data_IF_549980958069
#
_entry.id   IF_549980958069
#
_cell.length_a   1.000
_cell.length_b   1.000
_cell.length_c   1.000
_cell.angle_alpha   90.00
_cell.angle_beta   90.00
_cell.angle_gamma   90.00
#
_symmetry.space_group_name_H-M   'P 1'
#
loop_
_entity.id
_entity.type
_entity.pdbx_description
1 polymer ?
#
# COMPACT_ATOMS: atom_id res chain seq x y z
N UNK A 1 -19.64 13.08 -0.72
CA UNK A 1 -19.63 12.60 0.88
C UNK A 1 -18.89 11.48 1.09
N UNK A 2 -17.50 12.20 1.52
CA UNK A 2 -16.79 10.86 2.35
C UNK A 2 -17.33 10.28 3.68
N UNK A 3 -17.22 8.62 3.48
CA UNK A 3 -17.69 7.63 4.36
C UNK A 3 -16.21 7.57 4.70
N UNK A 4 -15.98 7.37 6.29
CA UNK A 4 -14.86 6.48 6.86
C UNK A 4 -15.13 4.84 6.49
N UNK A 5 -14.60 4.07 6.29
CA UNK A 5 -14.42 2.69 6.25
C UNK A 5 -15.46 2.33 7.22
N UNK A 6 -16.66 1.64 6.44
CA UNK A 6 -17.32 0.80 7.76
C UNK A 6 -17.07 -0.71 8.21
N UNK A 7 -16.09 -1.62 7.51
CA UNK A 7 -15.37 -2.76 7.91
C UNK A 7 -13.90 -2.65 8.66
N UNK A 8 -14.61 -3.39 9.90
CA UNK A 8 -12.81 -3.70 11.00
C UNK A 8 -11.39 -3.43 9.83
N UNK A 9 -10.59 -3.15 10.36
CA UNK A 9 -9.08 -3.39 9.48
C UNK A 9 -9.00 -4.66 9.59
N UNK A 10 -8.80 -5.35 10.44
CA UNK A 10 -8.42 -6.45 10.67
C UNK A 10 -9.41 -7.60 9.44
N UNK A 11 -10.76 -7.15 9.35
CA UNK A 11 -11.60 -8.03 8.73
C UNK A 11 -11.05 -7.37 7.11
N UNK A 12 -11.06 -6.37 6.81
CA UNK A 12 -10.78 -5.73 5.42
C UNK A 12 -9.33 -6.57 5.25
N UNK A 13 -8.44 -6.74 5.82
CA UNK A 13 -6.40 -6.99 5.51
C UNK A 13 -6.96 -8.30 5.30
N UNK A 14 -8.18 -9.04 6.04
CA UNK A 14 -8.29 -10.65 5.25
C UNK A 14 -9.16 -11.20 4.65
N UNK A 15 -9.90 -9.73 3.99
CA UNK A 15 -10.49 -10.32 2.94
C UNK A 15 -9.67 -9.70 1.63
N UNK A 16 -8.99 -8.55 1.77
CA UNK A 16 -7.88 -8.19 0.38
C UNK A 16 -6.96 -9.54 0.54
N UNK A 17 -6.28 -10.40 2.02
CA UNK A 17 -5.15 -11.12 1.63
C UNK A 17 -5.90 -12.16 0.63
N UNK A 18 -7.08 -12.86 1.21
CA UNK A 18 -7.42 -14.14 0.45
C UNK A 18 -8.05 -13.70 -0.86
N UNK A 19 -8.41 -12.68 -1.25
CA UNK A 19 -8.98 -12.46 -2.39
C UNK A 19 -7.72 -11.94 -3.29
N UNK A 20 -6.13 -12.00 -2.84
CA UNK A 20 -5.57 -11.98 -3.73
C UNK A 20 -5.47 -12.69 -5.11
N UNK A 21 -4.85 -12.74 -6.18
CA UNK A 21 -5.24 -13.16 -7.75
C UNK A 21 -4.19 -14.39 -7.44
N UNK A 22 -2.69 -13.78 -7.34
CA UNK A 22 -1.77 -14.44 -7.30
C UNK A 22 -0.73 -15.10 -5.73
N UNK A 23 -2.48 -15.31 -5.04
CA UNK A 23 -1.83 -15.67 -3.78
C UNK A 23 -1.54 -17.39 -3.32
N UNK A 24 0.20 -17.27 -3.13
CA UNK A 24 0.58 -19.22 -3.12
C UNK A 24 -0.26 -19.82 -2.18
N UNK A 25 -1.03 -20.83 -2.22
CA UNK A 25 -1.93 -21.24 -1.18
C UNK A 25 -0.98 -21.77 -0.09
N UNK A 26 0.24 -22.36 -0.26
CA UNK A 26 0.79 -23.34 0.37
C UNK A 26 2.00 -22.42 1.21
N UNK A 27 1.33 -20.78 1.71
CA UNK A 27 2.18 -19.50 2.67
C UNK A 27 2.33 -20.61 3.73
N UNK A 28 3.55 -20.32 4.20
CA UNK A 28 3.68 -20.41 5.82
C UNK A 28 3.12 -19.54 6.46
N UNK A 29 2.73 -19.61 7.78
CA UNK A 29 2.87 -18.63 8.89
C UNK A 29 3.58 -17.67 8.55
N UNK A 30 4.91 -17.63 8.73
CA UNK A 30 5.90 -16.86 8.54
C UNK A 30 6.12 -15.72 7.38
N UNK A 31 5.38 -16.29 6.06
CA UNK A 31 5.04 -15.91 4.98
C UNK A 31 3.71 -14.66 5.04
N UNK A 32 2.23 -15.66 5.44
CA UNK A 32 1.51 -14.82 5.69
C UNK A 32 1.84 -13.58 6.67
N UNK A 33 2.33 -13.69 7.67
CA UNK A 33 2.18 -12.51 8.55
C UNK A 33 2.88 -11.08 7.87
N UNK A 34 3.78 -11.51 7.51
CA UNK A 34 4.41 -9.91 6.99
C UNK A 34 3.46 -9.36 5.63
N UNK A 35 3.00 -10.54 4.81
CA UNK A 35 2.33 -9.89 3.87
C UNK A 35 0.82 -9.53 4.00
N UNK A 36 0.18 -9.89 5.33
CA UNK A 36 -1.09 -9.13 5.91
C UNK A 36 -0.33 -8.02 6.56
N UNK A 37 0.61 -7.64 7.34
CA UNK A 37 0.74 -6.86 8.16
C UNK A 37 1.31 -5.60 6.84
N UNK A 38 1.92 -6.10 5.85
CA UNK A 38 2.03 -4.90 5.06
C UNK A 38 0.56 -4.25 3.79
N UNK A 39 -0.49 -5.05 3.88
CA UNK A 39 -1.65 -5.22 3.74
C UNK A 39 -2.24 -4.02 4.73
N UNK A 40 -1.94 -4.17 6.15
CA UNK A 40 -2.20 -3.48 7.20
C UNK A 40 -1.58 -2.02 7.37
N UNK A 41 -0.14 -1.96 7.16
CA UNK A 41 0.19 -0.54 7.11
C UNK A 41 -0.37 0.47 5.96
N UNK A 42 -0.79 -0.21 4.89
CA UNK A 42 -0.95 0.53 3.76
C UNK A 42 -2.36 1.15 4.27
N UNK A 43 -3.68 0.38 4.36
CA UNK A 43 -4.75 0.10 4.61
C UNK A 43 -4.89 1.48 5.68
N UNK A 44 -4.27 1.39 6.92
CA UNK A 44 -4.10 1.95 8.12
C UNK A 44 -3.47 3.48 7.59
N UNK A 45 -2.74 3.70 7.19
CA UNK A 45 -2.45 4.87 6.31
C UNK A 45 -3.20 5.79 5.85
N UNK A 46 -3.58 4.84 4.56
CA UNK A 46 -4.07 5.76 3.58
C UNK A 46 -6.19 5.73 3.86
N UNK A 47 -6.49 4.62 4.02
CA UNK A 47 -7.65 4.23 3.91
C UNK A 47 -8.03 4.65 5.07
N UNK A 48 -7.81 4.00 6.57
CA UNK A 48 -8.51 4.04 7.89
C UNK A 48 -8.01 5.36 8.59
N UNK A 49 -6.85 6.20 8.22
CA UNK A 49 -5.71 6.93 9.07
C UNK A 49 -5.54 6.18 10.60
N UNK A 50 -5.30 5.21 10.49
CA UNK A 50 -5.03 4.40 11.71
C UNK A 50 -3.48 5.30 11.76
N UNK A 51 -3.34 6.52 12.37
CA UNK A 51 -1.89 6.82 12.42
C UNK A 51 -0.93 6.29 13.78
N UNK A 52 -1.76 5.88 14.45
CA UNK A 52 -1.26 4.94 16.01
C UNK A 52 -1.10 3.50 15.50
N UNK A 53 -1.71 2.64 14.79
CA UNK A 53 -1.48 1.34 13.68
C UNK A 53 -0.38 1.53 13.02
N UNK A 54 -0.67 2.82 12.37
CA UNK A 54 1.48 2.30 11.54
C UNK A 54 2.55 2.68 12.31
N UNK A 55 2.56 3.53 13.42
CA UNK A 55 3.88 4.04 14.26
C UNK A 55 4.13 2.47 15.17
N UNK A 56 3.05 1.46 15.12
CA UNK A 56 3.17 -0.56 15.81
C UNK A 56 3.76 -0.79 14.69
N UNK A 57 3.30 -0.86 13.09
CA UNK A 57 3.57 -1.53 12.30
C UNK A 57 5.38 -1.15 12.01
N UNK A 58 5.58 0.22 11.66
CA UNK A 58 6.88 0.08 11.65
C UNK A 58 7.92 1.07 12.39
N UNK A 59 9.13 0.02 12.30
CA UNK A 59 10.19 0.74 13.23
C UNK A 59 10.67 2.29 13.29
N UNK A 60 10.18 3.14 14.80
CA UNK A 60 11.39 4.50 14.52
C UNK A 60 12.27 4.93 14.14
N UNK A 61 13.02 3.55 13.54
CA UNK A 61 14.50 3.61 12.83
C UNK A 61 14.23 3.01 11.42
N UNK A 62 12.82 3.50 10.95
CA UNK A 62 12.74 2.82 9.58
C UNK A 62 13.27 3.49 8.49
N UNK A 63 14.30 2.99 7.48
CA UNK A 63 14.62 3.49 6.90
C UNK A 63 14.25 3.54 5.48
N UNK A 64 14.23 4.75 4.78
CA UNK A 64 13.25 5.01 3.59
C UNK A 64 14.52 5.39 2.52
N UNK A 65 13.93 4.90 1.01
CA UNK A 65 14.80 5.32 -0.12
C UNK A 65 14.49 6.42 -1.45
N UNK A 66 13.28 6.47 -0.91
CA UNK A 66 12.19 7.73 -1.64
C UNK A 66 13.06 8.40 -1.40
N UNK A 67 13.31 9.30 -2.45
CA UNK A 67 14.14 10.34 -2.09
C UNK A 67 13.20 11.80 -1.46
N UNK A 68 12.03 11.76 -1.72
CA UNK A 68 11.32 12.40 -1.11
C UNK A 68 10.46 12.76 -0.32
N UNK A 69 10.92 11.27 0.65
CA UNK A 69 10.00 11.05 1.69
C UNK A 69 11.69 10.78 2.89
N UNK A 70 11.19 11.76 3.97
CA UNK A 70 12.19 11.44 5.62
C UNK A 70 12.06 9.73 5.74
N UNK A 71 13.04 9.49 6.66
CA UNK A 71 12.89 8.21 7.52
C UNK A 71 12.06 8.50 8.65
N UNK A 72 11.99 7.36 8.74
CA UNK A 72 10.41 6.52 10.34
C UNK A 72 9.48 7.21 10.21
N UNK A 73 8.19 6.24 10.32
CA UNK A 73 6.78 6.16 10.79
C UNK A 73 6.45 7.55 10.28
N UNK A 74 6.63 8.45 10.61
CA UNK A 74 6.01 9.84 10.15
C UNK A 74 6.08 10.32 8.66
N UNK A 75 7.04 9.54 7.95
CA UNK A 75 7.32 10.06 6.29
C UNK A 75 5.84 9.48 5.54
N UNK A 76 5.61 8.38 5.94
CA UNK A 76 4.32 7.41 5.55
C UNK A 76 3.32 8.19 5.86
N UNK A 77 2.62 9.07 7.42
CA UNK A 77 1.80 9.43 7.92
C UNK A 77 1.37 10.99 7.14
N UNK A 78 2.41 11.49 6.73
CA UNK A 78 2.61 12.77 6.43
C UNK A 78 2.25 12.42 5.05
N UNK A 79 3.15 11.55 4.31
CA UNK A 79 2.70 11.47 2.80
C UNK A 79 0.84 11.03 2.62
N UNK A 80 0.39 10.04 3.53
CA UNK A 80 -1.03 10.05 3.42
C UNK A 80 -1.97 11.16 3.49
N UNK A 81 -1.54 12.23 4.24
CA UNK A 81 -2.45 13.27 5.05
C UNK A 81 -1.91 14.42 3.64
N UNK A 82 -0.99 14.31 3.08
CA UNK A 82 -0.45 15.19 1.86
C UNK A 82 -1.41 14.68 0.64
N UNK A 83 -1.56 13.56 0.27
CA UNK A 83 -2.36 13.05 -0.72
C UNK A 83 -3.30 13.26 -0.56
N UNK A 84 -4.21 13.42 0.41
CA UNK A 84 -5.52 13.52 0.57
C UNK A 84 -5.99 14.99 0.74
N UNK A 85 -4.96 15.95 1.01
CA UNK A 85 -5.08 17.45 0.98
C UNK A 85 -5.60 17.53 -0.55
N UNK A 86 -4.18 17.21 -1.68
CA UNK A 86 -4.21 17.25 -3.14
C UNK A 86 -5.54 16.82 -3.31
N UNK A 87 -5.57 15.78 -3.20
CA UNK A 87 -6.60 15.50 -3.67
C UNK A 87 -8.25 16.06 -3.54
N UNK A 88 -8.19 16.61 -2.61
CA UNK A 88 -9.53 17.66 -2.57
C UNK A 88 -9.16 18.74 -2.77
N UNK A 89 -8.49 19.63 -3.08
CA UNK A 89 -7.51 20.44 -3.36
C UNK A 89 -8.04 20.35 -5.13
N UNK A 90 -7.14 19.70 -5.79
CA UNK A 90 -6.84 19.65 -7.13
C UNK A 90 -7.86 18.76 -8.04
N UNK A 91 -8.71 17.72 -7.27
CA UNK A 91 -9.57 17.21 -8.12
C UNK A 91 -11.10 16.92 -7.39
N UNK A 92 -11.19 17.70 -6.20
CA UNK A 92 -12.86 18.22 -5.54
C UNK A 92 -12.81 17.03 -4.89
N UNK A 93 -11.92 16.29 -4.57
CA UNK A 93 -12.80 14.24 -4.41
C UNK A 93 -11.80 14.74 -2.14
N UNK A 94 -13.07 14.30 -1.57
CA UNK A 94 -12.63 14.44 0.09
C UNK A 94 -12.29 12.67 0.69
N UNK A 95 -12.46 12.07 -0.35
CA UNK A 95 -12.59 10.42 0.23
C UNK A 95 -11.19 10.06 -0.06
N UNK A 96 -10.87 8.87 0.77
CA UNK A 96 -9.56 7.76 0.38
C UNK A 96 -9.56 7.80 -0.77
N UNK A 97 -7.78 7.38 -1.19
CA UNK A 97 -7.92 6.71 -2.56
C UNK A 97 -8.40 5.28 -2.73
N UNK A 98 -8.30 4.80 -3.63
CA UNK A 98 -8.69 3.05 -3.97
C UNK A 98 -7.33 2.78 -3.85
N UNK A 99 -7.03 1.66 -3.32
CA UNK A 99 -5.96 0.89 -3.52
C UNK A 99 -5.90 -0.74 -3.95
N UNK A 100 -5.89 -1.36 -4.97
CA UNK A 100 -6.15 -2.61 -5.81
C UNK A 100 -5.11 -3.30 -5.38
N UNK A 101 -4.70 -3.98 -4.34
CA UNK A 101 -3.79 -4.95 -4.40
C UNK A 101 -4.16 -5.98 -5.27
N UNK A 102 -2.76 -6.10 -6.47
CA UNK A 102 -2.21 -6.95 -7.34
C UNK A 102 -1.77 -8.35 -7.09
N UNK A 103 -0.75 -8.21 -6.29
CA UNK A 103 0.87 -9.34 -5.81
C UNK A 103 1.01 -8.93 -5.07
N UNK A 104 1.32 -10.07 -3.83
CA UNK A 104 2.02 -10.04 -2.52
C UNK A 104 3.29 -11.21 -2.67
N UNK A 105 4.59 -10.93 -2.78
CA UNK A 105 5.62 -11.81 -2.51
C UNK A 105 6.79 -11.70 -1.20
N UNK A 106 6.50 -12.52 -0.74
CA UNK A 106 7.17 -12.57 0.44
C UNK A 106 8.66 -13.73 0.97
N UNK A 107 9.75 -13.33 0.48
CA UNK A 107 11.07 -13.87 -0.03
C UNK A 107 12.49 -13.33 1.69
N UNK A 108 12.20 -14.48 2.11
CA UNK A 108 12.82 -14.40 3.63
C UNK A 108 12.37 -13.50 4.65
N UNK A 109 12.95 -11.84 4.57
CA UNK A 109 12.73 -10.96 5.10
C UNK A 109 11.83 -9.45 4.24
N UNK A 110 12.08 -9.64 3.29
CA UNK A 110 11.53 -9.22 2.12
C UNK A 110 10.03 -9.29 1.65
N UNK A 111 8.96 -8.00 1.56
CA UNK A 111 8.03 -8.46 0.94
C UNK A 111 7.64 -7.17 -0.16
N UNK A 112 7.42 -8.01 -1.15
CA UNK A 112 6.97 -6.98 -2.25
C UNK A 112 5.59 -7.02 -2.05
N UNK A 113 4.93 -5.81 -2.60
CA UNK A 113 3.94 -5.38 -2.85
C UNK A 113 3.60 -4.79 -4.26
N UNK A 114 2.70 -5.34 -5.06
CA UNK A 114 2.27 -4.44 -6.13
C UNK A 114 1.02 -4.26 -6.23
N UNK A 115 0.78 -2.67 -5.68
CA UNK A 115 -0.73 -1.98 -6.00
C UNK A 115 -1.18 -1.33 -6.98
N UNK A 116 -2.27 -1.15 -7.49
CA UNK A 116 -2.56 0.09 -8.25
C UNK A 116 -3.36 0.92 -7.28
N UNK A 117 -2.79 2.35 -7.38
CA UNK A 117 -3.21 3.69 -6.82
C UNK A 117 -4.32 4.52 -7.30
N UNK A 118 -5.41 4.73 -7.02
CA UNK A 118 -6.21 5.75 -7.74
C UNK A 118 -6.72 6.67 -6.23
N UNK A 119 -6.30 8.04 -7.20
CA UNK A 119 -6.58 9.38 -6.12
C UNK A 119 -8.45 9.70 -5.77
N UNK A 120 -8.75 9.47 -7.15
CA UNK A 120 -10.43 9.61 -7.08
C UNK A 120 -10.83 8.83 -8.04
N UNK A 121 -12.06 8.81 -7.79
CA UNK A 121 -13.00 7.97 -8.79
C UNK A 121 -12.64 8.89 -10.36
N UNK A 122 -12.39 7.43 -11.48
CA UNK A 122 -12.11 8.27 -12.65
C UNK A 122 -10.51 8.09 -12.89
N UNK A 123 -9.54 7.93 -12.00
CA UNK A 123 -8.29 8.43 -12.08
C UNK A 123 -7.70 7.05 -12.50
N UNK A 124 -6.99 6.85 -13.77
CA UNK A 124 -5.95 6.10 -14.30
C UNK A 124 -5.52 5.16 -13.68
N UNK A 125 -4.83 5.73 -12.58
CA UNK A 125 -4.29 5.03 -11.56
C UNK A 125 -2.62 5.16 -11.69
N UNK A 126 -2.05 4.49 -10.89
CA UNK A 126 -1.00 4.69 -10.12
C UNK A 126 -0.61 3.44 -10.07
N UNK A 127 0.47 2.20 -10.81
CA UNK A 127 1.42 0.91 -10.84
C UNK A 127 2.52 1.26 -9.56
N UNK A 128 2.01 0.91 -8.27
CA UNK A 128 3.39 0.96 -7.35
C UNK A 128 3.68 -0.29 -6.97
N UNK A 129 5.01 -0.82 -7.14
CA UNK A 129 6.04 -1.55 -6.72
C UNK A 129 6.78 -1.60 -5.65
N UNK A 130 5.97 -1.80 -4.47
CA UNK A 130 7.45 -1.31 -3.31
C UNK A 130 7.91 -2.32 -2.73
N UNK A 131 8.87 -2.59 -2.20
CA UNK A 131 9.48 -3.69 -1.49
C UNK A 131 10.08 -3.29 -0.33
N UNK A 132 9.14 -4.04 0.75
CA UNK A 132 9.73 -3.55 2.42
C UNK A 132 10.25 -4.67 3.12
N UNK A 133 11.43 -4.44 4.00
CA UNK A 133 12.44 -5.54 4.77
C UNK A 133 11.22 -5.39 6.21
N UNK A 134 11.25 -6.63 6.36
CA UNK A 134 10.43 -7.12 7.51
C UNK A 134 11.00 -7.59 8.65
N UNK A 135 11.40 -7.46 9.82
CA UNK A 135 12.00 -8.13 11.00
C UNK A 135 11.06 -8.94 11.59
N UNK A 136 11.10 -10.14 11.75
CA UNK A 136 10.65 -10.75 12.42
C UNK A 136 10.51 -10.99 14.29
N UNK A 137 11.62 -10.32 14.42
CA UNK A 137 11.74 -10.66 16.02
C UNK A 137 10.70 -9.39 16.60
N UNK A 138 10.56 -8.09 15.62
CA UNK A 138 10.14 -6.83 15.76
C UNK A 138 8.59 -6.88 15.88
N UNK A 139 8.12 -7.73 14.66
CA UNK A 139 6.90 -7.75 13.94
C UNK A 139 6.94 -6.59 13.54
N UNK A 140 7.86 -5.56 12.78
CA UNK A 140 7.57 -4.53 12.07
C UNK A 140 8.49 -4.44 10.45
N UNK A 141 8.21 -3.43 10.01
CA UNK A 141 8.86 -2.92 8.63
C UNK A 141 10.20 -2.29 9.05
N UNK A 142 11.67 -2.21 8.08
CA UNK A 142 12.31 -1.78 9.05
C UNK A 142 13.03 -0.98 7.53
N UNK A 143 12.63 -0.89 6.79
CA UNK A 143 13.21 -0.55 5.35
C UNK A 143 12.35 -0.47 4.29
N UNK A 144 12.08 0.31 3.38
CA UNK A 144 11.44 0.46 2.04
C UNK A 144 12.03 1.15 0.93
N UNK A 145 11.69 0.83 -0.50
CA UNK A 145 12.16 0.92 -1.68
C UNK A 145 10.79 0.98 -2.04
N UNK A 146 10.57 1.89 -3.14
CA UNK A 146 9.77 2.13 -4.31
C UNK A 146 10.31 2.42 -5.49
N UNK A 147 9.17 1.81 -6.74
CA UNK A 147 9.17 2.28 -8.07
C UNK A 147 7.80 2.61 -8.44
N UNK A 148 7.10 3.99 -9.06
CA UNK A 148 5.92 4.02 -9.66
C UNK A 148 6.01 4.43 -10.77
N UNK A 149 4.94 3.97 -11.38
CA UNK A 149 4.58 4.36 -13.28
C UNK A 149 3.15 4.80 -13.25
N UNK A 150 2.75 6.24 -13.57
CA UNK A 150 1.71 6.30 -14.38
C UNK A 150 0.96 5.44 -14.91
N UNK A 151 -0.24 4.82 -14.93
CA UNK A 151 -0.81 3.80 -15.53
C UNK A 151 -1.47 5.04 -17.42
N UNK A 152 -0.96 4.47 -18.59
CA UNK A 152 -1.41 5.13 -19.38
C UNK A 152 -2.74 5.20 -20.51
N UNK A 153 -2.90 5.89 -20.74
CA UNK A 153 -4.22 5.95 -21.80
C UNK A 153 -3.96 4.97 -22.48
N UNK A 154 -5.19 3.48 -22.79
CA UNK A 154 -5.00 2.80 -23.79
C UNK A 154 -4.82 2.88 -25.23
N UNK A 155 -5.20 4.16 -25.71
CA UNK A 155 -4.55 4.53 -27.04
C UNK A 155 -3.15 5.10 -26.95
N UNK A 156 -2.67 5.19 -25.66
CA UNK A 156 -1.04 4.93 -26.15
C UNK A 156 -0.01 4.11 -25.53
N UNK A 157 -0.63 2.92 -25.39
CA UNK A 157 -0.28 1.64 -25.15
C UNK A 157 0.15 0.78 -26.58
N UNK A 158 1.46 0.20 -26.41
CA UNK A 158 1.81 -0.74 -27.68
C UNK A 158 1.35 -1.84 -27.80
N UNK A 159 1.76 -2.22 -26.25
CA UNK A 159 0.88 -4.20 -26.10
C UNK A 159 -0.68 -4.11 -25.85
N UNK A 160 -1.14 -5.29 -25.63
CA UNK A 160 -2.19 -5.35 -25.66
C UNK A 160 -2.60 -6.05 -24.33
N UNK A 161 -1.43 -6.71 -23.43
CA UNK A 161 -1.51 -7.19 -22.49
C UNK A 161 -1.58 -5.81 -21.47
N UNK A 162 -2.28 -6.12 -20.30
CA UNK A 162 -2.89 -4.88 -18.85
C UNK A 162 -1.66 -4.62 -17.99
N UNK A 163 -1.16 -3.97 -17.36
CA UNK A 163 -0.13 -3.69 -16.39
C UNK A 163 -0.39 -4.07 -15.17
N UNK A 164 -1.92 -5.48 -14.98
CA UNK A 164 -1.79 -5.68 -13.74
C UNK A 164 -2.26 -7.03 -13.79
N UNK A 165 -2.43 -7.39 -15.45
CA UNK A 165 -2.49 -8.44 -15.89
C UNK A 165 -1.74 -9.90 -15.69
#
# INVERSE_FOLDING_TARGET
>A
MSSEPTVPLKQRVDEIFNGLKDRNPNWTQEQITPAKKVIELFESAFIYRDFDNVKRIVTNTYVQHNPFLHDDPYSIIEFGKWKRSIAKETQNFDGPPALIYHRIMVDGDLVYVQLEWRNHPGDLGINIMDLLRWNKDLQQFTEHWDANQEVPPKDKRNNQNGIFD
#
